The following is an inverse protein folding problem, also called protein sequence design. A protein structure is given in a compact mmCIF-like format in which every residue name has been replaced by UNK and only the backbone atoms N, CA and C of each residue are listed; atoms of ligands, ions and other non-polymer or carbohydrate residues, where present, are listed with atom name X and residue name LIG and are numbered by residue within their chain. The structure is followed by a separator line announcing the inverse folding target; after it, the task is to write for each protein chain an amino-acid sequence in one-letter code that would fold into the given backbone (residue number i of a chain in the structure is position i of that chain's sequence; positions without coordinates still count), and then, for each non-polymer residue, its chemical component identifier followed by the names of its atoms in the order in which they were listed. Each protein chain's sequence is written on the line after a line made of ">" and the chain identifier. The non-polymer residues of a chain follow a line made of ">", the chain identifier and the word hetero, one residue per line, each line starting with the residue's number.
data_IF_666591654361
#
_entry.id   IF_666591654361
#
_cell.length_a   1.000
_cell.length_b   1.000
_cell.length_c   1.000
_cell.angle_alpha   90.00
_cell.angle_beta   90.00
_cell.angle_gamma   90.00
#
_symmetry.space_group_name_H-M   'P 1'
#
loop_
_entity.id
_entity.type
_entity.pdbx_description
1 polymer ?
#
# COMPACT_ATOMS: atom_id res chain seq x y z
N UNK A 1 1.52 -9.93 5.02
CA UNK A 1 1.40 -8.46 5.66
C UNK A 1 1.84 -8.60 7.37
N UNK A 2 1.69 -9.41 7.68
CA UNK A 2 1.91 -9.46 9.59
C UNK A 2 3.18 -9.11 9.74
N UNK A 3 3.88 -9.66 9.03
CA UNK A 3 5.70 -9.13 9.08
C UNK A 3 5.71 -7.35 8.71
N UNK A 4 5.20 -6.69 7.73
CA UNK A 4 5.16 -5.79 7.52
C UNK A 4 4.57 -4.52 9.00
N UNK A 5 3.33 -5.50 9.34
CA UNK A 5 2.62 -4.66 10.79
C UNK A 5 3.60 -4.29 11.66
N UNK A 6 5.01 -5.22 11.73
CA UNK A 6 5.84 -5.55 12.45
C UNK A 6 6.76 -4.64 12.19
N UNK A 7 7.38 -4.50 11.39
CA UNK A 7 8.34 -3.88 10.44
C UNK A 7 8.28 -2.72 10.30
N UNK A 8 7.47 -2.03 9.77
CA UNK A 8 6.90 -0.65 9.34
C UNK A 8 5.95 0.15 10.62
N UNK A 9 6.13 1.10 11.16
CA UNK A 9 5.39 2.29 12.17
C UNK A 9 4.47 2.94 10.94
N UNK A 10 4.39 3.15 9.97
CA UNK A 10 4.10 3.71 8.76
C UNK A 10 2.74 2.79 8.00
N UNK A 11 3.37 1.19 7.93
CA UNK A 11 2.46 0.55 7.64
C UNK A 11 1.27 -0.01 8.51
N UNK A 12 1.60 0.12 9.72
CA UNK A 12 1.02 0.01 10.67
C UNK A 12 -0.16 0.61 11.09
N UNK A 13 -0.15 1.81 10.88
CA UNK A 13 -0.58 3.03 11.59
C UNK A 13 -2.24 3.37 10.19
N UNK A 14 -1.80 3.00 8.78
CA UNK A 14 -2.95 2.50 8.01
C UNK A 14 -3.54 1.77 7.96
N UNK A 15 -2.94 0.64 8.29
CA UNK A 15 -3.51 -0.25 8.12
C UNK A 15 -4.73 -0.70 9.53
N UNK A 16 -3.89 0.03 10.78
CA UNK A 16 -5.31 -0.04 12.00
C UNK A 16 -6.24 1.38 11.04
N UNK A 17 -6.00 2.65 10.71
CA UNK A 17 -7.34 3.51 10.22
C UNK A 17 -7.95 2.96 9.30
N UNK A 18 -7.60 2.10 8.36
CA UNK A 18 -8.36 1.03 7.28
C UNK A 18 -9.40 0.02 8.27
N UNK A 19 -8.62 -0.52 9.24
CA UNK A 19 -9.27 -1.63 10.16
C UNK A 19 -10.63 -1.09 11.04
N UNK A 20 -10.51 0.15 11.05
CA UNK A 20 -11.15 1.60 11.57
C UNK A 20 -12.60 1.91 10.64
N UNK A 21 -12.43 1.05 9.60
CA UNK A 21 -13.37 1.97 8.26
C UNK A 21 -14.00 0.31 7.78
N UNK A 22 -15.22 0.45 7.63
CA UNK A 22 -16.10 -0.41 6.54
C UNK A 22 -15.78 -0.09 5.16
N UNK A 23 -15.28 -1.17 4.44
CA UNK A 23 -14.28 -1.26 3.60
C UNK A 23 -15.18 -0.97 1.85
N UNK A 24 -16.52 -0.41 2.28
CA UNK A 24 -17.36 0.20 1.62
C UNK A 24 -17.29 1.95 2.07
N UNK A 25 -16.77 2.30 2.74
CA UNK A 25 -16.48 4.16 2.68
C UNK A 25 -15.56 4.36 2.44
N UNK A 26 -14.63 4.15 2.22
CA UNK A 26 -13.37 4.64 1.56
C UNK A 26 -13.66 6.30 1.09
N UNK A 27 -13.77 7.29 1.53
CA UNK A 27 -14.37 8.63 1.57
C UNK A 27 -12.95 9.38 1.14
N UNK A 28 -12.99 10.67 0.47
CA UNK A 28 -12.10 11.43 -0.28
C UNK A 28 -11.47 11.98 1.35
N UNK A 29 -11.78 12.74 2.23
CA UNK A 29 -11.46 12.97 3.44
C UNK A 29 -10.57 11.79 3.60
N UNK A 30 -11.05 10.34 3.90
CA UNK A 30 -9.89 9.40 4.84
C UNK A 30 -9.02 9.15 3.89
N UNK A 31 -9.13 9.29 2.69
CA UNK A 31 -8.08 9.11 1.92
C UNK A 31 -6.91 10.17 1.85
N UNK A 32 -7.45 11.33 1.91
CA UNK A 32 -6.23 12.54 2.27
C UNK A 32 -6.01 12.11 3.55
N UNK A 33 -6.67 12.39 4.70
CA UNK A 33 -6.13 11.70 6.40
C UNK A 33 -5.25 10.92 6.02
N UNK A 34 -5.27 10.12 5.36
CA UNK A 34 -3.88 8.88 5.06
C UNK A 34 -2.75 9.26 4.55
N UNK A 35 -2.74 10.27 3.80
CA UNK A 35 -1.68 10.67 2.77
C UNK A 35 -0.73 11.76 3.71
N UNK A 36 -1.71 12.91 4.55
CA UNK A 36 -1.26 13.66 5.53
C UNK A 36 -0.53 12.93 6.62
N UNK A 37 -1.23 11.66 7.27
CA UNK A 37 -0.45 10.86 7.92
C UNK A 37 0.96 10.09 7.73
N UNK A 38 1.20 9.96 6.33
CA UNK A 38 2.34 9.36 5.90
C UNK A 38 3.31 10.26 5.43
N UNK A 39 2.73 11.35 5.02
CA UNK A 39 4.26 12.85 4.90
C UNK A 39 4.70 12.97 6.45
N UNK A 40 3.69 12.43 7.71
CA UNK A 40 5.19 12.96 8.93
C UNK A 40 5.73 11.81 9.09
N UNK A 41 5.73 10.55 7.89
CA UNK A 41 7.18 9.96 8.42
C UNK A 41 8.16 10.21 7.81
N UNK A 42 9.59 9.70 7.57
CA UNK A 42 10.49 10.10 6.88
C UNK A 42 10.35 9.24 5.21
N UNK A 43 10.39 10.43 4.49
CA UNK A 43 10.80 9.62 2.92
C UNK A 43 11.32 8.34 2.76
N UNK A 44 12.87 7.74 3.74
CA UNK A 44 13.02 6.21 3.87
C UNK A 44 11.75 5.38 4.58
N UNK A 45 10.82 5.75 5.31
CA UNK A 45 10.23 4.83 6.05
C UNK A 45 9.09 4.58 4.98
N UNK A 46 8.69 5.70 4.02
CA UNK A 46 7.85 5.25 3.03
C UNK A 46 8.10 4.51 1.72
N UNK A 47 9.86 4.86 1.66
CA UNK A 47 9.81 3.83 0.71
C UNK A 47 10.52 2.08 0.73
N UNK A 48 10.81 2.66 2.27
CA UNK A 48 11.17 0.80 2.82
C UNK A 48 9.09 0.49 2.97
N UNK A 49 8.33 0.79 3.42
CA UNK A 49 6.71 -0.24 3.26
C UNK A 49 6.48 0.13 1.99
N UNK A 50 6.57 0.70 0.86
CA UNK A 50 6.25 0.53 -0.92
C UNK A 50 7.12 -0.24 -1.52
N UNK A 51 8.45 -0.73 -0.81
CA UNK A 51 9.10 -1.65 -1.46
C UNK A 51 8.87 -3.35 -0.92
N UNK A 52 8.41 -3.04 0.63
CA UNK A 52 8.03 -4.31 1.24
C UNK A 52 6.84 -5.09 0.68
N UNK A 53 5.60 -3.46 0.32
CA UNK A 53 4.09 -3.92 -0.05
C UNK A 53 4.20 -4.46 -1.54
N UNK A 54 4.88 -3.73 -2.51
CA UNK A 54 5.64 -4.41 -3.86
C UNK A 54 6.44 -5.72 -3.75
N UNK A 55 6.66 -5.85 -2.73
CA UNK A 55 7.85 -7.70 -2.92
C UNK A 55 6.92 -8.56 -3.03
N UNK A 56 5.58 -8.12 -1.53
CA UNK A 56 4.53 -9.11 -1.57
C UNK A 56 4.01 -9.65 -2.77
N UNK A 57 3.76 -8.81 -3.76
CA UNK A 57 3.16 -9.02 -5.56
C UNK A 57 4.21 -10.28 -5.75
N UNK A 58 4.96 -10.50 -5.70
CA UNK A 58 6.28 -11.12 -6.39
C UNK A 58 6.04 -12.07 -5.73
N UNK A 59 5.58 -12.65 -4.74
CA UNK A 59 5.38 -14.15 -3.91
C UNK A 59 4.01 -14.50 -4.39
N UNK A 60 3.22 -13.83 -4.71
CA UNK A 60 2.06 -14.30 -5.35
C UNK A 60 2.46 -14.78 -6.51
N UNK A 61 2.54 -13.60 -7.72
CA UNK A 61 3.05 -13.90 -9.34
C UNK A 61 4.38 -14.83 -9.08
N UNK A 62 4.81 -15.81 -7.89
CA UNK A 62 5.84 -16.86 -8.00
C UNK A 62 5.82 -18.05 -8.87
N UNK A 63 4.35 -18.01 -9.70
CA UNK A 63 4.02 -19.11 -10.74
C UNK A 63 4.67 -18.27 -12.18
N UNK A 64 4.81 -16.84 -12.03
CA UNK A 64 5.37 -16.50 -13.55
C UNK A 64 6.55 -15.54 -13.64
N UNK A 65 7.93 -16.03 -13.67
CA UNK A 65 9.03 -15.07 -14.08
C UNK A 65 8.79 -13.51 -14.02
N UNK A 66 9.66 -13.16 -13.63
CA UNK A 66 10.80 -11.92 -14.08
C UNK A 66 10.07 -10.47 -14.33
N UNK A 67 11.13 -9.62 -13.44
CA UNK A 67 11.89 -8.39 -13.68
C UNK A 67 11.64 -8.03 -15.27
N UNK A 68 10.41 -7.16 -15.29
CA UNK A 68 10.09 -5.89 -15.99
C UNK A 68 9.20 -5.00 -16.12
N UNK A 69 7.75 -5.91 -15.27
CA UNK A 69 6.24 -5.36 -15.22
C UNK A 69 6.19 -4.15 -14.38
N UNK A 70 7.14 -3.14 -13.99
CA UNK A 70 6.71 -2.40 -12.94
C UNK A 70 5.85 -1.38 -13.17
N UNK A 71 5.37 -1.18 -14.38
CA UNK A 71 4.60 -0.16 -14.99
C UNK A 71 2.92 -1.12 -15.06
N UNK A 72 2.63 -1.91 -15.27
CA UNK A 72 1.44 -2.72 -15.72
C UNK A 72 0.97 -3.54 -14.55
N UNK A 73 1.96 -3.44 -13.15
CA UNK A 73 1.44 -4.31 -12.07
C UNK A 73 -0.06 -3.33 -11.31
N UNK A 74 -0.15 -2.40 -11.65
CA UNK A 74 -0.94 -1.67 -10.66
C UNK A 74 -2.70 -2.04 -11.42
N UNK A 75 -2.60 -2.43 -12.96
CA UNK A 75 -3.57 -2.37 -13.78
C UNK A 75 -4.17 -3.99 -13.16
N UNK A 76 -2.85 -5.02 -12.87
CA UNK A 76 -3.50 -6.23 -12.45
C UNK A 76 -3.38 -6.45 -11.27
N UNK A 77 -3.48 -5.89 -10.83
CA UNK A 77 -4.01 -5.59 -8.90
C UNK A 77 -5.14 -5.64 -8.65
N UNK A 78 -5.45 -4.01 -9.55
CA UNK A 78 -7.27 -4.05 -9.74
C UNK A 78 -8.42 -4.89 -10.70
N UNK A 79 -7.65 -6.10 -11.73
CA UNK A 79 -8.08 -6.89 -11.88
C UNK A 79 -8.51 -8.22 -10.94
N UNK A 80 -7.52 -8.46 -10.18
CA UNK A 80 -8.28 -9.58 -9.13
C UNK A 80 -8.48 -9.26 -7.62
N UNK A 81 -9.25 -8.19 -7.66
CA UNK A 81 -9.48 -7.64 -6.22
C UNK A 81 -10.48 -8.67 -5.50
N UNK A 82 -10.14 -9.19 -4.69
CA UNK A 82 -10.37 -9.48 -3.05
C UNK A 82 -10.43 -8.64 -2.49
N UNK A 83 -11.33 -8.76 -1.06
CA UNK A 83 -11.36 -7.45 -0.29
C UNK A 83 -9.93 -7.02 0.12
N UNK A 84 -9.06 -8.21 0.33
CA UNK A 84 -7.56 -7.61 1.00
C UNK A 84 -6.56 -7.20 -0.31
N UNK A 85 -6.89 -7.38 -1.68
CA UNK A 85 -6.24 -6.17 -2.40
C UNK A 85 -5.95 -5.22 -2.72
N UNK A 86 -8.26 -4.78 -2.24
CA UNK A 86 -8.32 -3.35 -2.28
C UNK A 86 -7.57 -2.59 -0.91
N UNK A 87 -7.51 -3.13 0.40
CA UNK A 87 -6.57 -2.51 1.24
C UNK A 87 -5.18 -2.28 0.94
N UNK A 88 -4.68 -3.34 -0.03
CA UNK A 88 -3.17 -3.09 -0.33
C UNK A 88 -2.99 -2.10 -1.76
N UNK A 89 -3.93 -2.14 -2.54
CA UNK A 89 -3.63 -1.19 -3.28
C UNK A 89 -3.90 -0.09 -3.00
N UNK A 90 -4.84 0.43 -2.32
CA UNK A 90 -4.93 1.76 -1.71
C UNK A 90 -3.79 2.14 -0.51
N UNK A 91 -3.00 1.24 0.14
CA UNK A 91 -2.30 2.00 1.25
C UNK A 91 -1.06 1.79 0.09
N UNK A 92 -1.15 1.36 -0.79
CA UNK A 92 0.14 1.64 -2.04
C UNK A 92 0.21 3.09 -2.66
N UNK A 93 -1.29 3.08 -2.97
CA UNK A 93 -1.27 4.73 -3.64
C UNK A 93 -1.10 5.91 -2.64
N UNK A 94 -1.64 5.94 -1.65
CA UNK A 94 -1.36 6.85 -0.27
C UNK A 94 -0.22 7.17 -0.55
N UNK A 95 0.93 5.94 -0.04
CA UNK A 95 2.29 5.87 0.19
C UNK A 95 3.27 6.51 -1.13
N UNK A 96 2.46 6.19 -2.83
CA UNK A 96 3.46 6.87 -4.26
C UNK A 96 2.48 8.43 -3.80
N UNK A 97 1.81 8.36 -3.36
CA UNK A 97 1.32 10.21 -3.60
C UNK A 97 2.35 11.10 -2.09
N UNK A 98 2.68 10.22 -0.72
CA UNK A 98 2.91 10.55 -0.25
C UNK A 98 4.75 10.92 0.01
N UNK A 99 5.03 10.17 -1.28
CA UNK A 99 6.75 10.21 -1.73
C UNK A 99 6.91 11.62 -2.68
N UNK A 100 6.00 11.44 -3.47
CA UNK A 100 5.72 12.29 -4.30
C UNK A 100 5.76 13.93 -4.23
N UNK A 101 4.81 14.16 -3.36
CA UNK A 101 5.13 15.66 -2.34
C UNK A 101 5.67 15.79 -1.78
N UNK A 102 7.07 14.68 -1.32
CA UNK A 102 8.08 14.78 -0.63
C UNK A 102 9.43 15.15 -0.67
#
# INVERSE_FOLDING_TARGET
>A
MATLREESKLYRTLDDMYQNKKSADISETFFNECIEIALTFSKREIQFALFKLKLLSEDIDSGIEVVNSISNSLQKVLDSLTSKNIKRALIINILEIALDEK
#
